data_IF_342430020715
#
_entry.id   IF_342430020715
#
_cell.length_a   1.000
_cell.length_b   1.000
_cell.length_c   1.000
_cell.angle_alpha   90.00
_cell.angle_beta   90.00
_cell.angle_gamma   90.00
#
_symmetry.space_group_name_H-M   'P 1'
#
loop_
_entity.id
_entity.type
_entity.pdbx_description
1 polymer ?
#
# COMPACT_ATOMS: atom_id res chain seq x y z
N UNK A 1 17.02 -9.46 -14.23
CA UNK A 1 15.85 -9.40 -12.83
C UNK A 1 16.45 -8.03 -12.28
N UNK A 2 15.95 -7.19 -12.37
CA UNK A 2 16.72 -5.85 -12.00
C UNK A 2 16.41 -5.76 -10.19
N UNK A 3 17.13 -5.20 -9.63
CA UNK A 3 17.60 -5.26 -8.16
C UNK A 3 16.30 -4.52 -7.64
N UNK A 4 15.80 -5.14 -6.92
CA UNK A 4 14.35 -4.68 -6.06
C UNK A 4 14.53 -4.90 -4.92
N UNK A 5 16.05 -5.42 -4.60
CA UNK A 5 16.30 -5.91 -3.47
C UNK A 5 17.33 -4.87 -2.85
N UNK A 6 18.40 -4.52 -3.13
CA UNK A 6 19.23 -3.41 -2.92
C UNK A 6 18.65 -2.32 -1.98
N UNK A 7 18.81 -1.60 -1.39
CA UNK A 7 18.15 -0.69 -0.57
C UNK A 7 18.30 0.67 -1.39
N UNK A 8 19.12 0.96 -2.21
CA UNK A 8 19.50 2.06 -3.00
C UNK A 8 18.78 1.25 -4.98
N UNK A 9 17.77 0.72 -4.66
CA UNK A 9 17.28 1.30 -6.16
C UNK A 9 16.79 2.69 -6.74
N UNK A 10 17.38 2.86 -7.64
CA UNK A 10 17.53 3.63 -9.00
C UNK A 10 15.83 3.78 -9.58
N UNK A 11 15.20 2.86 -9.20
CA UNK A 11 13.60 3.00 -9.72
C UNK A 11 13.08 3.65 -9.01
N UNK A 12 11.98 4.66 -10.16
CA UNK A 12 11.36 5.72 -9.39
C UNK A 12 9.83 5.58 -9.22
N UNK A 13 9.15 6.20 -8.55
CA UNK A 13 7.94 5.77 -8.88
C UNK A 13 6.98 7.27 -8.46
N UNK A 14 5.92 8.11 -8.97
CA UNK A 14 4.77 9.33 -8.75
C UNK A 14 4.55 9.11 -7.44
N UNK A 15 4.80 9.99 -6.94
CA UNK A 15 4.00 10.06 -5.23
C UNK A 15 2.33 10.42 -5.44
N UNK A 16 1.69 10.73 -6.52
CA UNK A 16 0.69 11.33 -7.18
C UNK A 16 -0.39 10.17 -6.75
N UNK A 17 0.60 8.83 -7.76
CA UNK A 17 -0.21 7.51 -8.27
C UNK A 17 -0.02 6.88 -6.39
N UNK A 18 0.67 7.03 -5.82
CA UNK A 18 0.50 6.55 -4.24
C UNK A 18 -0.23 6.83 -3.84
N UNK A 19 -0.52 8.51 -3.89
CA UNK A 19 -1.41 8.84 -2.91
C UNK A 19 -3.17 8.43 -3.86
N UNK A 20 -3.33 8.29 -4.61
CA UNK A 20 -4.47 7.94 -5.47
C UNK A 20 -4.49 6.43 -5.05
N UNK A 21 -3.73 5.46 -4.62
CA UNK A 21 -3.32 4.06 -4.68
C UNK A 21 -3.82 3.76 -2.81
N UNK A 22 -3.60 4.90 -2.17
CA UNK A 22 -4.04 5.26 -0.84
C UNK A 22 -5.38 5.34 -0.63
N UNK A 23 -6.04 6.23 -1.29
CA UNK A 23 -7.41 6.53 -1.35
C UNK A 23 -8.48 5.75 -1.95
N UNK A 24 -7.99 4.79 -2.68
CA UNK A 24 -8.71 3.37 -3.47
C UNK A 24 -8.41 2.20 -2.03
N UNK A 25 -7.65 1.95 -1.93
CA UNK A 25 -7.30 0.92 -0.14
C UNK A 25 -8.37 1.53 1.02
N UNK A 26 -8.51 2.83 0.84
CA UNK A 26 -9.04 3.52 2.07
C UNK A 26 -10.59 3.12 1.77
N UNK A 27 -11.17 3.06 0.55
CA UNK A 27 -12.76 3.07 0.08
C UNK A 27 -13.22 1.59 0.36
N UNK A 28 -12.13 0.97 -0.24
CA UNK A 28 -11.88 -0.63 -0.56
C UNK A 28 -11.81 -1.01 0.90
N UNK A 29 -11.36 -0.82 1.94
CA UNK A 29 -11.45 -1.12 3.67
C UNK A 29 -13.25 -0.70 3.81
N UNK A 30 -13.25 0.57 3.74
CA UNK A 30 -14.54 1.00 4.47
C UNK A 30 -15.89 0.24 3.75
N UNK A 31 -15.46 0.07 2.34
CA UNK A 31 -16.80 -0.97 1.27
C UNK A 31 -16.88 -2.22 2.32
N UNK A 32 -15.51 -3.17 2.56
CA UNK A 32 -15.45 -4.56 3.55
C UNK A 32 -16.10 -4.73 4.75
N UNK A 33 -15.89 -3.23 5.34
CA UNK A 33 -16.70 -3.42 6.78
C UNK A 33 -18.29 -3.25 6.24
N UNK A 34 -18.58 -2.33 5.65
CA UNK A 34 -20.13 -1.93 5.26
C UNK A 34 -20.47 -2.95 4.57
N UNK A 35 -20.13 -3.91 3.69
CA UNK A 35 -20.91 -4.88 3.38
C UNK A 35 -20.66 -6.50 4.31
N UNK A 36 -19.84 -6.15 4.87
CA UNK A 36 -19.31 -7.38 5.63
C UNK A 36 -18.97 -8.66 4.83
N UNK A 37 -17.86 -8.29 3.45
CA UNK A 37 -17.95 -8.97 2.72
C UNK A 37 -16.73 -9.53 2.93
N UNK A 38 -15.87 -10.83 3.04
CA UNK A 38 -14.69 -11.44 2.84
C UNK A 38 -13.69 -11.19 1.38
N UNK A 39 -14.81 -11.01 0.55
CA UNK A 39 -14.36 -10.84 -0.97
C UNK A 39 -13.33 -9.37 -1.11
N UNK A 40 -14.14 -8.56 -0.13
CA UNK A 40 -13.41 -7.48 -0.47
C UNK A 40 -11.81 -7.15 0.26
N UNK A 41 -11.82 -8.10 1.40
CA UNK A 41 -10.09 -8.20 2.02
C UNK A 41 -9.77 -8.99 1.22
N UNK A 42 -10.53 -9.95 0.71
CA UNK A 42 -9.10 -11.22 -0.68
C UNK A 42 -8.74 -10.43 -1.49
N UNK A 43 -9.78 -9.37 -1.75
CA UNK A 43 -9.37 -8.42 -3.26
C UNK A 43 -8.19 -7.70 -2.72
N UNK A 44 -8.01 -6.65 -1.19
CA UNK A 44 -7.25 -6.08 -0.84
C UNK A 44 -6.32 -6.67 -1.00
N UNK A 45 -5.73 -7.98 -0.38
CA UNK A 45 -4.87 -9.01 -0.04
C UNK A 45 -3.81 -9.09 -1.29
N UNK A 46 -5.02 -9.56 -2.52
CA UNK A 46 -4.21 -10.09 -3.94
C UNK A 46 -3.64 -8.37 -4.33
N UNK A 47 -3.88 -7.17 -3.94
CA UNK A 47 -3.87 -6.11 -4.84
C UNK A 47 -2.38 -5.99 -4.23
N UNK A 48 -2.51 -6.00 -2.83
CA UNK A 48 -1.24 -5.79 -1.59
C UNK A 48 0.37 -6.60 -1.78
N UNK A 49 -0.46 -8.09 -2.57
CA UNK A 49 0.15 -9.35 -2.93
C UNK A 49 1.25 -8.86 -4.55
N UNK A 50 0.48 -8.23 -5.21
CA UNK A 50 1.03 -7.80 -6.40
C UNK A 50 1.50 -6.76 -6.00
N UNK A 51 1.39 -5.66 -5.48
CA UNK A 51 2.46 -4.18 -5.09
C UNK A 51 3.61 -4.71 -4.24
N UNK A 52 3.56 -5.82 -3.24
CA UNK A 52 4.96 -6.15 -2.81
C UNK A 52 5.51 -7.31 -3.22
N UNK A 53 5.15 -7.98 -4.61
CA UNK A 53 5.95 -9.22 -5.03
C UNK A 53 5.88 -9.00 -6.80
N UNK A 54 5.36 -8.46 -7.04
CA UNK A 54 5.68 -7.83 -8.22
C UNK A 54 5.86 -6.47 -8.43
N UNK A 55 6.24 -6.04 -9.99
CA UNK A 55 6.60 -4.17 -10.34
C UNK A 55 5.57 -3.61 -10.08
N UNK A 56 5.08 -2.59 -10.17
CA UNK A 56 4.10 -1.93 -9.68
C UNK A 56 3.63 -1.36 -10.97
N UNK A 57 4.18 -1.79 -12.73
CA UNK A 57 3.71 -2.20 -13.92
C UNK A 57 2.69 -2.92 -14.02
N UNK A 58 2.29 -3.89 -13.36
CA UNK A 58 1.45 -4.88 -13.41
C UNK A 58 0.56 -4.53 -12.73
N UNK A 59 0.11 -3.35 -11.73
CA UNK A 59 -1.15 -3.83 -10.50
C UNK A 59 -2.01 -3.17 -11.73
N UNK A 60 -3.78 -3.79 -11.67
CA UNK A 60 -4.53 -2.82 -12.49
C UNK A 60 -4.42 -1.50 -11.55
N UNK A 61 -4.19 -0.98 -10.54
CA UNK A 61 -4.74 -0.11 -9.84
C UNK A 61 -3.67 1.21 -9.93
N UNK A 62 -2.13 0.70 -10.36
CA UNK A 62 -1.19 1.03 -10.68
C UNK A 62 -1.22 1.95 -12.30
N UNK A 63 -1.83 1.00 -13.10
CA UNK A 63 -2.06 1.46 -14.67
C UNK A 63 -3.29 2.43 -14.77
N UNK A 64 -4.25 2.11 -13.96
CA UNK A 64 -5.64 3.40 -14.12
C UNK A 64 -5.16 4.98 -12.94
N UNK A 65 -3.91 4.73 -12.09
CA UNK A 65 -3.45 5.38 -10.89
C UNK A 65 -2.85 6.41 -11.96
N UNK A 66 -1.54 5.72 -13.13
CA UNK A 66 -1.21 6.15 -14.03
C UNK A 66 -1.86 7.14 -15.20
N UNK A 67 -2.60 6.41 -15.83
CA UNK A 67 -4.12 6.79 -16.28
C UNK A 67 -4.72 8.44 -15.95
N UNK A 68 -5.12 8.31 -14.67
CA UNK A 68 -5.26 9.29 -13.70
C UNK A 68 -4.39 10.68 -13.62
N UNK A 69 -3.32 10.13 -12.97
CA UNK A 69 -2.45 11.61 -12.96
C UNK A 69 -1.98 11.51 -14.47
N UNK A 70 -1.93 11.10 -15.60
CA UNK A 70 -1.90 11.43 -17.11
C UNK A 70 -2.73 12.37 -17.18
N UNK A 71 -3.82 11.98 -16.70
CA UNK A 71 -5.10 13.27 -17.31
C UNK A 71 -5.53 14.15 -16.54
N UNK A 72 -4.52 14.15 -15.05
CA UNK A 72 -4.39 15.71 -14.21
C UNK A 72 -3.38 16.36 -14.48
N UNK A 73 -2.46 15.79 -15.29
CA UNK A 73 -1.50 16.84 -15.42
C UNK A 73 -0.65 17.31 -13.89
N UNK A 74 -0.66 16.58 -13.13
CA UNK A 74 0.16 16.68 -11.88
C UNK A 74 1.42 16.65 -11.77
N UNK A 75 2.28 17.61 -11.35
CA UNK A 75 3.52 17.75 -10.69
C UNK A 75 4.10 15.94 -10.34
N UNK A 76 5.06 15.66 -11.57
CA UNK A 76 5.58 14.33 -10.97
C UNK A 76 7.05 14.45 -10.40
N UNK A 77 6.21 14.40 -8.95
CA UNK A 77 7.76 13.87 -8.02
C UNK A 77 7.56 12.97 -7.77
N UNK A 78 9.32 12.43 -8.51
CA UNK A 78 9.96 11.36 -8.59
C UNK A 78 10.20 10.87 -6.62
N UNK A 79 9.72 9.57 -6.59
CA UNK A 79 9.89 9.01 -5.38
C UNK A 79 10.66 7.47 -5.02
N UNK A 80 12.06 7.30 -4.35
CA UNK A 80 12.02 5.74 -4.49
C UNK A 80 11.41 4.58 -4.61
N UNK A 81 11.55 3.26 -5.02
CA UNK A 81 10.57 2.51 -5.58
C UNK A 81 11.10 1.38 -3.90
N UNK A 82 11.98 0.98 -3.99
CA UNK A 82 11.99 0.42 -2.75
C UNK A 82 11.55 0.53 -1.48
N UNK A 83 11.38 1.69 -0.64
CA UNK A 83 10.89 2.04 0.40
C UNK A 83 9.02 1.78 0.36
N UNK A 84 8.68 1.67 -1.12
CA UNK A 84 7.12 1.84 -1.06
C UNK A 84 6.84 0.27 -1.15
N UNK A 85 8.03 -0.41 -1.81
CA UNK A 85 7.67 -2.30 -1.85
C UNK A 85 7.73 -2.66 -0.39
N UNK A 86 8.40 -1.87 0.40
CA UNK A 86 8.61 -2.79 1.81
C UNK A 86 7.03 -1.97 2.50
N UNK A 87 6.64 -1.03 2.60
CA UNK A 87 5.33 -0.41 2.40
C UNK A 87 4.29 -1.47 2.41
N UNK A 88 4.07 -2.08 0.83
CA UNK A 88 3.46 -2.88 0.18
C UNK A 88 3.00 -4.62 1.28
N UNK A 89 4.54 -4.52 1.54
CA UNK A 89 4.59 -6.08 2.43
C UNK A 89 3.82 -5.95 3.54
N UNK A 90 4.50 -4.70 4.43
CA UNK A 90 3.59 -4.41 5.64
C UNK A 90 2.11 -4.22 5.11
N UNK A 91 1.56 -3.64 4.42
CA UNK A 91 0.49 -3.71 3.95
C UNK A 91 -0.31 -5.35 4.09
N UNK A 92 0.42 -6.36 3.34
CA UNK A 92 -0.11 -7.44 2.73
C UNK A 92 0.10 -7.89 4.16
N UNK A 93 0.51 -8.26 4.97
CA UNK A 93 0.61 -9.02 6.25
C UNK A 93 -0.31 -8.59 7.04
N UNK A 94 -0.37 -7.00 7.29
CA UNK A 94 -1.55 -6.15 8.08
C UNK A 94 -3.56 -6.40 7.30
N UNK A 95 -3.52 -6.81 6.41
CA UNK A 95 -4.44 -7.02 5.13
C UNK A 95 -4.72 -9.00 5.67
N UNK A 96 -3.58 -9.71 5.56
CA UNK A 96 -4.09 -11.05 5.77
C UNK A 96 -4.37 -11.35 6.96
N UNK A 97 -4.19 -10.50 8.00
CA UNK A 97 -3.91 -10.53 9.56
C UNK A 97 -5.30 -9.93 9.64
N UNK A 98 -6.29 -9.06 9.40
CA UNK A 98 -7.71 -8.67 9.27
C UNK A 98 -8.35 -9.76 8.60
N UNK A 99 -8.11 -10.58 7.67
CA UNK A 99 -8.79 -11.50 6.70
C UNK A 99 -8.56 -12.75 7.79
N UNK A 100 -7.99 -13.29 8.70
CA UNK A 100 -7.95 -14.33 10.01
C UNK A 100 -8.76 -13.82 10.35
N UNK A 101 -8.84 -12.65 11.19
CA UNK A 101 -9.12 -12.24 11.94
C UNK A 101 -10.87 -12.05 12.17
N UNK A 102 -11.19 -11.51 10.87
CA UNK A 102 -12.62 -11.87 10.19
C UNK A 102 -13.06 -13.29 9.98
N UNK A 103 -12.25 -13.80 9.60
CA UNK A 103 -12.92 -15.38 9.57
C UNK A 103 -12.77 -15.91 10.54
N UNK A 104 -12.35 -15.87 11.87
CA UNK A 104 -12.20 -16.51 13.25
C UNK A 104 -13.37 -15.80 13.56
N UNK A 105 -14.33 -14.96 12.76
CA UNK A 105 -15.12 -13.97 13.72
C UNK A 105 -15.04 -12.99 14.72
N UNK A 106 -13.86 -12.77 15.07
CA UNK A 106 -13.13 -11.78 15.74
C UNK A 106 -13.56 -9.93 15.09
N UNK A 107 -14.29 -9.76 14.54
CA UNK A 107 -14.58 -8.84 13.97
C UNK A 107 -14.21 -7.10 14.57
N UNK A 108 -14.43 -7.15 15.87
CA UNK A 108 -13.48 -6.35 16.83
C UNK A 108 -12.02 -5.89 16.81
N UNK A 109 -11.46 -7.10 16.43
CA UNK A 109 -10.47 -6.57 16.31
C UNK A 109 -9.48 -6.60 14.91
N UNK A 110 -10.36 -7.10 14.02
CA UNK A 110 -9.86 -6.98 12.64
C UNK A 110 -10.56 -5.39 12.48
N UNK A 111 -11.43 -4.65 13.01
CA UNK A 111 -11.93 -3.03 12.86
C UNK A 111 -10.61 -2.30 12.90
N UNK A 112 -10.18 -2.74 14.39
CA UNK A 112 -8.89 -2.05 15.19
C UNK A 112 -7.80 -2.25 14.11
N UNK A 113 -7.10 -3.76 13.65
CA UNK A 113 -6.24 -3.43 12.98
C UNK A 113 -6.81 -2.41 11.44
N UNK A 114 -7.85 -2.93 10.70
CA UNK A 114 -8.36 -2.21 9.64
C UNK A 114 -8.78 -0.57 9.58
N UNK A 115 -8.66 0.04 11.03
CA UNK A 115 -8.84 1.74 11.11
C UNK A 115 -7.23 1.90 11.56
N UNK A 116 -6.39 1.40 12.27
CA UNK A 116 -5.07 1.51 11.59
C UNK A 116 -4.38 1.69 10.56
N UNK A 117 -4.72 0.48 9.51
CA UNK A 117 -4.17 1.06 8.10
C UNK A 117 -4.98 2.02 7.39
N UNK A 118 -6.39 2.24 7.79
CA UNK A 118 -7.02 3.57 6.83
C UNK A 118 -6.69 4.57 7.28
N UNK A 119 -5.71 4.83 8.93
CA UNK A 119 -5.03 5.65 9.58
C UNK A 119 -3.52 6.27 8.58
N UNK A 120 -3.15 4.83 8.61
CA UNK A 120 -1.89 5.30 7.88
C UNK A 120 -1.93 5.69 6.15
N UNK A 121 -3.03 4.76 5.51
CA UNK A 121 -3.23 5.27 4.26
C UNK A 121 -3.58 6.71 4.09
N UNK A 122 -4.44 7.51 5.14
CA UNK A 122 -4.76 8.26 5.19
C UNK A 122 -3.60 9.71 5.25
N UNK A 123 -2.71 9.32 6.17
CA UNK A 123 -1.42 9.97 6.36
C UNK A 123 -0.71 10.46 5.01
N UNK A 124 -0.61 9.02 4.42
CA UNK A 124 -0.16 8.67 2.89
C UNK A 124 -0.88 9.69 1.84
N UNK A 125 -2.12 9.77 2.19
CA UNK A 125 -2.66 10.41 1.12
C UNK A 125 -3.32 11.75 1.28
N UNK A 126 -2.92 12.22 2.60
CA UNK A 126 -3.23 13.79 3.21
C UNK A 126 -1.96 14.53 3.15
N UNK A 127 -0.90 14.54 3.60
CA UNK A 127 0.57 14.61 3.68
C UNK A 127 1.53 14.12 3.06
N UNK A 128 1.51 13.16 2.32
CA UNK A 128 2.77 12.25 1.30
C UNK A 128 3.49 11.56 2.51
N UNK A 129 3.15 11.24 3.72
CA UNK A 129 4.01 10.96 4.93
C UNK A 129 3.40 9.32 4.74
N UNK A 130 4.31 8.19 4.16
CA UNK A 130 4.43 6.69 4.73
C UNK A 130 4.74 6.27 5.74
N UNK A 131 4.35 6.16 6.63
CA UNK A 131 5.14 5.27 7.77
C UNK A 131 5.36 3.87 7.25
N UNK A 132 5.34 3.26 6.45
CA UNK A 132 6.33 2.32 6.10
C UNK A 132 7.82 2.51 5.65
N UNK A 133 7.81 3.70 4.73
CA UNK A 133 9.12 4.37 4.16
C UNK A 133 10.05 4.70 5.43
N UNK A 134 9.16 5.43 6.24
CA UNK A 134 10.09 5.69 7.39
C UNK A 134 10.65 4.69 8.71
N UNK A 135 9.54 3.58 8.39
CA UNK A 135 10.30 1.92 9.33
C UNK A 135 11.53 1.80 8.04
N UNK A 136 11.24 1.78 6.88
CA UNK A 136 12.46 1.43 6.12
C UNK A 136 13.74 2.05 6.40
N UNK A 137 13.47 3.16 6.29
CA UNK A 137 14.78 4.04 6.77
C UNK A 137 15.37 4.15 7.98
N UNK A 138 14.42 4.24 8.98
CA UNK A 138 15.10 3.84 10.48
C UNK A 138 15.48 2.47 10.72
N UNK A 139 14.45 1.42 10.44
CA UNK A 139 14.98 -0.01 10.40
C UNK A 139 16.16 -0.21 9.41
N UNK A 140 15.76 -0.30 8.19
CA UNK A 140 16.70 -1.51 7.35
C UNK A 140 17.95 -0.43 6.97
N UNK A 141 17.63 0.59 6.69
CA UNK A 141 18.90 1.79 6.24
C UNK A 141 20.20 1.12 7.24
N UNK A 142 20.25 1.27 8.49
CA UNK A 142 21.12 1.48 9.26
C UNK A 142 21.74 -0.03 9.49
N UNK A 143 20.72 -1.23 9.08
CA UNK A 143 21.29 -2.41 9.32
C UNK A 143 22.54 -2.70 7.85
N UNK A 144 22.53 -2.16 6.94
CA UNK A 144 22.78 -2.21 5.76
C UNK A 144 24.00 -1.13 5.49
N UNK A 145 24.57 -0.57 6.85
CA UNK A 145 25.96 0.14 6.62
C UNK A 145 26.74 -0.27 7.44
#
# INVERSE_FOLDING_TARGET
MKQIVCPISNEKINEQITRLNALIGIVIVALGFTLNSVFFFAFLLADFYIRAFTGLKFSPISYTSHRLANALNLQRKEIGKAPKVFAARLGFVMTLVITTLFLSGLTTAALVVGGILVFFSSLEFALGVCMGCILYTYVILPFYK
#
